data_IF_315499389836
#
_entry.id   IF_315499389836
#
_cell.length_a   1.000
_cell.length_b   1.000
_cell.length_c   1.000
_cell.angle_alpha   90.00
_cell.angle_beta   90.00
_cell.angle_gamma   90.00
#
_symmetry.space_group_name_H-M   'P 1'
#
loop_
_entity.id
_entity.type
_entity.pdbx_description
1 polymer ?
#
# COMPACT_ATOMS: atom_id res chain seq x y z
N UNK A 1 -36.17 63.78 36.92
CA UNK A 1 -35.96 63.69 35.95
C UNK A 1 -34.63 62.40 35.64
N UNK A 2 -35.37 61.55 35.01
CA UNK A 2 -33.72 60.11 34.98
C UNK A 2 -33.41 59.96 34.01
N UNK A 3 -32.73 60.68 33.10
CA UNK A 3 -32.41 60.70 31.94
C UNK A 3 -31.15 58.97 31.65
N UNK A 4 -32.04 58.44 31.22
CA UNK A 4 -31.17 56.56 30.76
C UNK A 4 -30.80 57.24 29.33
N UNK A 5 -29.72 56.63 29.08
CA UNK A 5 -28.45 56.85 28.03
C UNK A 5 -28.97 55.07 27.66
N UNK A 6 -29.44 55.16 26.47
CA UNK A 6 -29.41 53.97 25.72
C UNK A 6 -28.04 53.48 25.22
N UNK A 7 -27.08 52.51 25.40
CA UNK A 7 -25.72 52.41 25.07
C UNK A 7 -26.02 51.41 23.34
N UNK A 8 -26.30 52.48 22.21
CA UNK A 8 -26.04 51.22 20.91
C UNK A 8 -25.09 50.33 20.80
N UNK A 9 -24.75 49.44 21.19
CA UNK A 9 -24.08 48.48 20.93
C UNK A 9 -23.96 48.20 19.27
N UNK A 10 -22.74 48.13 18.87
CA UNK A 10 -22.38 48.47 17.57
C UNK A 10 -21.85 46.72 17.38
N UNK A 11 -22.33 45.70 16.81
CA UNK A 11 -22.06 44.22 16.29
C UNK A 11 -21.61 44.75 15.44
N UNK A 12 -20.07 44.58 14.74
CA UNK A 12 -19.63 45.13 13.18
C UNK A 12 -19.64 43.42 13.13
N UNK A 13 -19.90 42.89 11.75
CA UNK A 13 -20.34 41.52 11.19
C UNK A 13 -18.18 41.17 10.84
N UNK A 14 -18.15 40.37 11.69
CA UNK A 14 -16.27 39.77 11.67
C UNK A 14 -16.75 38.49 10.15
N UNK A 15 -16.27 39.52 9.62
CA UNK A 15 -16.43 38.82 7.67
C UNK A 15 -14.85 37.85 7.96
N UNK A 16 -15.62 36.76 8.36
CA UNK A 16 -14.08 35.64 8.69
C UNK A 16 -14.51 35.19 6.71
N UNK A 17 -12.93 35.79 6.19
CA UNK A 17 -12.35 35.36 5.01
C UNK A 17 -12.16 33.04 5.52
N UNK A 18 -13.45 32.66 4.57
CA UNK A 18 -13.27 31.51 4.35
C UNK A 18 -12.12 30.97 3.76
N UNK A 19 -11.22 30.73 4.61
CA UNK A 19 -9.67 30.08 3.87
C UNK A 19 -10.27 28.39 3.29
N UNK A 20 -10.61 28.64 2.20
CA UNK A 20 -10.22 27.26 1.79
C UNK A 20 -9.25 26.57 2.08
N UNK A 21 -9.65 24.99 2.86
CA UNK A 21 -8.83 24.08 3.15
C UNK A 21 -7.91 23.13 1.44
N UNK A 22 -7.06 23.70 1.55
CA UNK A 22 -6.23 23.29 0.41
C UNK A 22 -5.73 21.57 0.85
N UNK A 23 -6.15 20.74 -0.11
CA UNK A 23 -5.73 19.64 -0.19
C UNK A 23 -5.83 18.99 -1.74
N UNK A 24 -4.72 17.69 -1.92
CA UNK A 24 -4.86 17.27 -3.07
C UNK A 24 -5.07 16.11 -3.36
N UNK A 25 -6.60 16.09 -4.06
CA UNK A 25 -6.66 14.27 -4.58
C UNK A 25 -5.65 13.35 -5.07
N UNK A 26 -5.21 12.11 -4.34
CA UNK A 26 -4.93 10.82 -4.74
C UNK A 26 -5.39 9.98 -5.42
N UNK A 27 -5.42 9.43 -6.64
CA UNK A 27 -6.39 8.13 -7.02
C UNK A 27 -4.71 6.87 -7.11
N UNK A 28 -4.91 5.54 -6.65
CA UNK A 28 -4.19 5.24 -6.79
C UNK A 28 -4.63 3.16 -6.49
N UNK A 29 -3.30 2.61 -7.06
CA UNK A 29 -4.41 1.21 -7.02
C UNK A 29 -4.15 0.12 -8.46
N UNK A 30 -4.91 -0.39 -8.86
CA UNK A 30 -5.08 -0.90 -10.44
C UNK A 30 -5.69 -0.12 -11.08
N UNK A 31 -5.99 0.03 -12.97
CA UNK A 31 -6.74 1.04 -12.99
C UNK A 31 -7.26 -0.22 -14.32
N UNK A 32 -7.04 -1.37 -14.21
CA UNK A 32 -7.89 -2.01 -15.27
C UNK A 32 -8.51 -3.17 -13.98
N UNK A 33 -9.71 -3.57 -14.64
CA UNK A 33 -10.47 -4.90 -14.20
C UNK A 33 -9.90 -6.19 -14.84
N UNK A 34 -10.03 -6.93 -13.92
CA UNK A 34 -9.65 -8.44 -13.94
C UNK A 34 -7.94 -8.68 -14.12
N UNK A 35 -7.33 -7.80 -13.42
CA UNK A 35 -5.59 -7.44 -13.30
C UNK A 35 -5.45 -8.73 -12.69
N UNK A 36 -4.33 -9.97 -12.81
CA UNK A 36 -3.64 -10.82 -12.25
C UNK A 36 -2.92 -10.35 -10.70
N UNK A 37 -3.48 -10.25 -9.89
CA UNK A 37 -2.71 -9.93 -8.71
C UNK A 37 -2.59 -11.38 -7.70
N UNK A 38 -1.49 -11.89 -7.71
CA UNK A 38 -0.69 -12.88 -7.33
C UNK A 38 0.27 -13.52 -6.19
N UNK A 39 0.50 -14.30 -5.54
CA UNK A 39 0.67 -14.66 -4.24
C UNK A 39 2.43 -15.66 -4.74
N UNK A 40 3.39 -15.60 -4.02
CA UNK A 40 4.65 -16.23 -4.88
C UNK A 40 4.33 -17.64 -5.26
N UNK A 41 3.38 -17.96 -5.15
CA UNK A 41 2.65 -19.56 -5.69
C UNK A 41 1.59 -19.31 -6.60
N UNK A 42 1.55 -18.41 -7.20
CA UNK A 42 0.50 -18.31 -8.29
C UNK A 42 -0.59 -18.06 -8.12
N UNK A 43 -1.12 -18.55 -6.68
CA UNK A 43 -2.58 -17.74 -5.77
C UNK A 43 -3.35 -16.63 -6.04
N UNK A 44 -4.62 -16.01 -6.29
CA UNK A 44 -4.75 -14.84 -5.88
C UNK A 44 -4.34 -14.37 -4.80
N UNK A 45 -4.35 -12.73 -4.43
CA UNK A 45 -3.93 -12.29 -3.54
C UNK A 45 -5.98 -11.95 -2.72
N UNK A 46 -5.35 -12.14 -1.59
CA UNK A 46 -7.16 -12.13 -0.78
C UNK A 46 -7.06 -11.17 0.27
N UNK A 47 -7.93 -9.91 0.68
CA UNK A 47 -8.03 -8.60 1.88
C UNK A 47 -8.04 -9.69 3.08
N UNK A 48 -8.71 -10.96 3.17
CA UNK A 48 -8.74 -11.55 4.47
C UNK A 48 -7.50 -12.01 5.37
N UNK A 49 -6.40 -11.94 4.23
CA UNK A 49 -4.95 -12.49 4.67
C UNK A 49 -3.71 -11.33 4.54
N UNK A 50 -4.43 -10.29 3.62
CA UNK A 50 -3.11 -9.12 2.87
C UNK A 50 -3.69 -7.93 3.04
N UNK A 51 -3.12 -6.95 3.55
CA UNK A 51 -3.06 -5.66 3.18
C UNK A 51 -2.59 -5.14 2.41
N UNK A 52 -3.11 -3.94 1.72
CA UNK A 52 -2.42 -3.60 0.37
C UNK A 52 -2.92 -1.64 0.65
N UNK A 53 -1.67 -1.10 0.78
CA UNK A 53 -1.48 0.01 1.83
C UNK A 53 -0.73 1.00 0.69
N UNK A 54 -1.01 2.17 0.37
CA UNK A 54 -0.59 3.30 -0.27
C UNK A 54 0.31 4.26 1.06
N UNK A 55 1.64 4.71 0.98
CA UNK A 55 1.99 4.90 1.78
C UNK A 55 3.73 6.11 1.80
N UNK A 56 4.34 6.12 2.80
CA UNK A 56 5.94 6.15 2.47
C UNK A 56 6.70 6.04 3.58
N UNK A 57 7.97 5.68 3.53
CA UNK A 57 8.92 5.52 5.07
C UNK A 57 9.13 6.58 5.33
N UNK A 58 9.61 6.69 6.70
CA UNK A 58 10.21 7.91 7.44
C UNK A 58 11.30 8.69 6.76
N UNK A 59 11.53 10.10 6.89
CA UNK A 59 12.28 10.93 6.56
C UNK A 59 13.71 9.94 6.43
N UNK A 60 14.72 10.10 5.10
CA UNK A 60 15.52 9.87 5.20
C UNK A 60 15.63 8.11 5.06
N UNK A 61 14.74 7.44 5.37
CA UNK A 61 14.91 5.50 4.96
C UNK A 61 14.11 5.85 3.97
N UNK A 62 15.66 4.70 3.27
CA UNK A 62 15.06 4.14 1.71
C UNK A 62 14.96 2.23 1.86
N UNK A 63 14.01 2.45 1.47
CA UNK A 63 13.64 0.84 1.53
C UNK A 63 14.68 -0.51 0.63
N UNK A 64 15.29 -1.18 1.08
CA UNK A 64 16.31 -1.72 0.43
C UNK A 64 16.28 -3.51 1.00
N UNK A 65 16.72 -4.25 0.12
CA UNK A 65 16.41 -5.59 0.70
C UNK A 65 17.10 -5.83 2.15
N UNK A 66 18.17 -5.03 2.06
CA UNK A 66 19.20 -5.16 3.11
C UNK A 66 18.71 -4.65 4.49
N UNK A 67 17.69 -4.03 4.45
CA UNK A 67 17.16 -3.50 5.44
C UNK A 67 15.45 -3.66 5.83
N UNK A 68 15.36 -4.64 5.24
CA UNK A 68 13.22 -5.40 5.01
C UNK A 68 13.03 -5.71 6.68
N UNK A 69 13.85 -6.05 7.90
CA UNK A 69 13.61 -6.21 8.97
C UNK A 69 13.13 -4.82 9.46
N UNK A 70 13.25 -3.91 9.18
CA UNK A 70 13.05 -2.08 9.25
C UNK A 70 11.99 -1.76 8.93
N UNK A 71 11.53 -2.20 7.55
CA UNK A 71 10.37 -1.65 6.93
C UNK A 71 9.26 -1.18 7.59
N UNK A 72 8.10 -2.30 8.51
CA UNK A 72 7.41 -2.13 9.13
C UNK A 72 7.45 -1.12 10.06
N UNK A 73 8.35 -0.77 10.86
CA UNK A 73 8.86 0.48 12.14
C UNK A 73 8.88 1.47 11.25
N UNK A 74 9.10 1.21 10.10
CA UNK A 74 9.72 2.85 9.53
C UNK A 74 8.21 3.27 8.30
N UNK A 75 7.62 2.23 8.45
CA UNK A 75 5.87 2.60 7.22
C UNK A 75 5.48 3.41 7.85
N UNK A 76 4.42 4.11 6.80
CA UNK A 76 3.35 5.51 7.33
C UNK A 76 2.69 5.06 6.71
N UNK A 77 1.59 4.84 7.31
CA UNK A 77 -0.15 4.31 5.66
C UNK A 77 -0.32 5.87 5.49
N UNK A 78 -0.34 6.35 4.27
CA UNK A 78 -1.30 7.35 3.63
C UNK A 78 -2.59 6.77 3.82
N UNK A 79 -2.95 6.18 3.06
CA UNK A 79 -4.58 5.29 2.46
C UNK A 79 -3.98 3.48 2.64
N UNK A 80 -5.11 2.91 3.14
CA UNK A 80 -5.54 1.41 2.97
C UNK A 80 -6.47 0.73 2.17
N UNK A 81 -6.62 -0.46 1.70
CA UNK A 81 -7.68 -0.94 1.69
C UNK A 81 -7.94 -2.33 2.22
N UNK A 82 -8.68 -2.11 3.46
CA UNK A 82 -8.87 -3.09 4.53
C UNK A 82 -10.16 -4.17 3.70
N UNK A 83 -9.94 -5.38 4.68
CA UNK A 83 -11.30 -6.31 4.89
C UNK A 83 -12.81 -6.08 4.68
N UNK A 84 -13.24 -5.97 3.93
CA UNK A 84 -14.80 -5.45 4.71
C UNK A 84 -15.28 -4.27 3.87
N UNK A 85 -14.31 -3.46 3.39
CA UNK A 85 -14.25 -2.07 2.42
C UNK A 85 -15.07 -2.60 1.41
N UNK A 86 -16.21 -2.52 1.55
CA UNK A 86 -17.08 -2.94 0.38
C UNK A 86 -18.46 -1.55 0.62
N UNK A 87 -17.95 -0.70 0.64
CA UNK A 87 -19.42 0.42 0.55
C UNK A 87 -19.04 1.21 -0.47
N UNK A 88 -20.36 1.64 -0.97
CA UNK A 88 -19.86 3.17 -2.39
C UNK A 88 -19.38 4.08 -1.63
N UNK A 89 -19.54 4.42 -0.34
CA UNK A 89 -19.70 5.45 0.63
C UNK A 89 -18.03 5.80 0.39
N UNK A 90 -17.35 4.95 0.74
CA UNK A 90 -15.39 4.69 0.85
C UNK A 90 -15.05 5.25 -0.61
N UNK A 91 -13.93 5.73 -0.69
CA UNK A 91 -12.99 5.97 -1.89
C UNK A 91 -12.75 4.73 -2.60
N UNK A 92 -12.70 3.04 -2.07
CA UNK A 92 -12.34 2.31 -2.34
C UNK A 92 -13.39 1.64 -3.63
N UNK A 93 -13.01 0.87 -4.33
CA UNK A 93 -13.61 0.01 -5.34
C UNK A 93 -12.80 -0.98 -5.61
N UNK A 94 -12.97 -2.22 -4.87
CA UNK A 94 -12.36 -4.14 -5.16
C UNK A 94 -13.75 -4.73 -6.11
N UNK A 95 -12.67 -5.09 -6.86
CA UNK A 95 -13.82 -6.11 -7.87
C UNK A 95 -12.84 -7.49 -8.13
N UNK A 96 -13.72 -8.70 -7.26
CA UNK A 96 -12.35 -9.98 -7.66
C UNK A 96 -11.51 -10.09 -6.69
N UNK A 97 -11.12 -9.19 -5.65
CA UNK A 97 -10.07 -9.84 -5.04
C UNK A 97 -10.35 -10.78 -4.24
N UNK A 98 -9.34 -11.79 -4.02
CA UNK A 98 -9.59 -13.19 -3.46
C UNK A 98 -9.45 -13.97 -4.62
N UNK A 99 -9.78 -13.68 -6.03
CA UNK A 99 -9.28 -14.20 -7.15
C UNK A 99 -8.30 -14.02 -7.51
N UNK A 100 -8.00 -15.17 -8.85
CA UNK A 100 -6.69 -14.73 -9.59
C UNK A 100 -6.79 -13.52 -10.19
N UNK A 101 -7.90 -12.65 -10.79
CA UNK A 101 -8.50 -11.51 -11.71
C UNK A 101 -9.39 -10.77 -10.63
N UNK A 102 -8.18 -9.88 -10.35
CA UNK A 102 -8.88 -9.17 -9.22
C UNK A 102 -8.51 -7.13 -10.04
N UNK A 103 -8.87 -6.35 -9.04
CA UNK A 103 -8.89 -4.87 -9.31
C UNK A 103 -9.07 -3.93 -7.65
N UNK A 104 -8.34 -2.94 -7.45
CA UNK A 104 -8.10 -2.39 -6.45
C UNK A 104 -8.16 -1.01 -6.55
N UNK A 105 -8.96 0.25 -6.05
CA UNK A 105 -8.76 1.51 -6.85
C UNK A 105 -8.71 2.03 -5.46
N UNK A 106 -7.93 3.27 -4.78
CA UNK A 106 -8.34 3.92 -3.53
C UNK A 106 -7.72 5.03 -4.24
N UNK A 107 -8.75 6.49 -3.26
CA UNK A 107 -8.45 7.78 -3.00
C UNK A 107 -8.44 8.16 -2.18
N UNK A 108 -7.62 9.13 -1.53
CA UNK A 108 -7.55 9.73 -0.73
C UNK A 108 -7.10 11.43 -0.80
N UNK A 109 -7.00 12.44 0.04
CA UNK A 109 -6.71 13.98 0.20
C UNK A 109 -5.32 13.87 0.75
N UNK A 110 -4.06 14.23 0.49
CA UNK A 110 -3.09 14.92 1.17
C UNK A 110 -3.65 16.52 1.19
N UNK A 111 -3.35 16.62 2.86
CA UNK A 111 -4.25 18.47 3.23
C UNK A 111 -2.52 18.97 3.50
N UNK A 112 -3.07 20.20 3.42
CA UNK A 112 -2.21 21.57 3.86
C UNK A 112 -1.24 21.22 4.64
N UNK A 113 -1.28 20.63 5.42
CA UNK A 113 -0.45 20.35 6.79
C UNK A 113 0.23 18.79 6.17
N UNK A 114 0.17 18.35 4.93
CA UNK A 114 1.21 17.01 4.93
C UNK A 114 0.45 16.21 5.58
N UNK A 115 -0.63 15.92 6.24
CA UNK A 115 -1.15 14.73 6.95
C UNK A 115 -2.18 13.78 5.78
N UNK A 116 -2.61 12.79 5.78
CA UNK A 116 -3.77 11.98 5.08
C UNK A 116 -5.06 12.33 5.47
N UNK A 117 -5.97 12.50 4.76
CA UNK A 117 -7.64 12.47 5.34
C UNK A 117 -8.20 10.83 5.35
N UNK A 118 -7.03 10.09 5.19
CA UNK A 118 -7.91 8.61 4.99
C UNK A 118 -7.43 7.82 6.82
N UNK A 119 -8.85 7.27 7.18
CA UNK A 119 -9.03 6.93 8.54
C UNK A 119 -7.86 5.89 8.85
N UNK A 120 -7.51 5.26 7.64
CA UNK A 120 -6.46 4.54 8.06
C UNK A 120 -4.88 5.12 8.49
N UNK A 121 -4.72 6.23 8.18
CA UNK A 121 -3.39 6.87 8.36
C UNK A 121 -3.39 7.29 10.06
N UNK A 122 -2.11 7.32 10.06
CA UNK A 122 -1.74 7.55 11.77
C UNK A 122 -2.03 9.35 10.93
N UNK A 123 -3.16 10.09 12.15
CA UNK A 123 -2.57 11.66 12.15
C UNK A 123 -1.45 12.47 12.54
N UNK A 124 -0.91 11.81 13.13
CA UNK A 124 0.44 12.14 13.24
C UNK A 124 1.98 12.05 12.56
N UNK A 125 1.25 11.06 11.24
CA UNK A 125 2.07 10.83 10.07
C UNK A 125 1.96 11.99 9.34
N UNK A 126 3.22 12.69 8.72
CA UNK A 126 3.56 13.86 8.11
C UNK A 126 4.30 13.05 6.66
N UNK A 127 3.58 13.37 5.16
CA UNK A 127 4.29 13.20 4.05
C UNK A 127 4.96 14.50 3.35
N UNK A 128 6.25 14.97 3.63
CA UNK A 128 7.15 15.56 2.97
C UNK A 128 7.15 15.65 1.44
N UNK A 129 7.22 16.97 1.02
CA UNK A 129 7.74 17.19 -0.29
C UNK A 129 8.35 16.54 -0.61
N UNK A 130 8.45 15.78 -2.02
CA UNK A 130 9.47 15.12 -2.27
C UNK A 130 10.01 13.87 -1.50
N UNK A 131 9.10 13.43 -0.83
CA UNK A 131 8.84 11.93 -0.65
C UNK A 131 8.56 10.93 -1.06
N UNK A 132 9.32 9.85 -1.53
CA UNK A 132 9.26 8.69 -2.14
C UNK A 132 7.74 8.40 -2.05
N UNK A 133 6.96 8.11 -2.66
CA UNK A 133 5.42 7.25 -2.66
C UNK A 133 5.47 5.54 -3.00
N UNK A 134 4.87 4.62 -1.97
CA UNK A 134 4.69 3.44 -2.44
C UNK A 134 3.45 2.45 -2.20
N UNK A 135 3.53 1.52 -3.00
CA UNK A 135 2.47 0.50 -2.65
C UNK A 135 3.24 -0.59 -2.06
N UNK A 136 2.47 -0.83 -0.95
CA UNK A 136 3.07 -2.51 -0.12
C UNK A 136 1.68 -3.45 -0.05
N UNK A 137 1.89 -4.30 -0.59
CA UNK A 137 0.93 -5.36 -0.32
C UNK A 137 1.99 -6.51 0.72
N UNK A 138 1.08 -6.60 1.90
CA UNK A 138 1.84 -7.94 2.69
C UNK A 138 0.86 -8.43 3.61
N UNK A 139 1.18 -10.08 3.90
CA UNK A 139 0.54 -10.76 4.92
C UNK A 139 0.93 -11.08 6.90
N UNK A 140 1.91 -10.13 6.91
CA UNK A 140 2.71 -10.38 7.92
C UNK A 140 3.96 -8.90 8.07
N UNK A 141 3.54 -8.56 9.59
CA UNK A 141 4.28 -7.52 10.04
C UNK A 141 5.76 -7.71 10.36
N UNK A 142 5.90 -8.96 10.30
CA UNK A 142 7.26 -9.23 10.27
C UNK A 142 7.48 -10.23 9.07
N UNK A 143 8.99 -10.00 8.63
CA UNK A 143 9.55 -10.72 7.72
C UNK A 143 10.06 -12.49 8.08
N UNK A 144 9.49 -13.55 7.28
CA UNK A 144 9.73 -15.02 7.67
C UNK A 144 8.90 -15.79 7.07
N UNK A 145 8.74 -17.17 7.88
CA UNK A 145 8.35 -18.38 7.04
C UNK A 145 6.64 -17.76 6.84
N UNK A 146 6.39 -17.94 5.41
CA UNK A 146 4.66 -17.73 5.10
C UNK A 146 4.87 -15.80 5.14
N UNK A 147 5.75 -14.93 5.08
CA UNK A 147 5.26 -13.44 5.14
C UNK A 147 5.96 -13.33 3.25
N UNK A 148 4.64 -13.00 2.95
CA UNK A 148 4.79 -12.49 1.63
C UNK A 148 4.25 -11.02 1.60
N UNK A 149 5.34 -10.45 0.93
CA UNK A 149 5.50 -9.24 0.78
C UNK A 149 5.51 -8.96 -0.65
N UNK A 150 4.89 -7.40 -1.27
CA UNK A 150 5.31 -6.72 -2.05
C UNK A 150 5.67 -5.21 -2.28
N UNK A 151 6.65 -4.79 -2.62
CA UNK A 151 7.02 -3.19 -2.53
C UNK A 151 7.42 -2.10 -3.59
N UNK A 152 6.28 -1.24 -4.50
CA UNK A 152 6.90 -1.20 -5.51
C UNK A 152 6.55 0.42 -5.71
N UNK A 153 7.12 1.19 -6.39
CA UNK A 153 6.99 2.56 -6.51
C UNK A 153 7.26 3.01 -8.16
N UNK A 154 7.17 4.26 -9.08
CA UNK A 154 7.44 4.97 -10.02
C UNK A 154 8.99 5.62 -9.43
N UNK A 155 9.75 5.76 -9.71
CA UNK A 155 11.08 6.10 -9.65
C UNK A 155 11.84 6.68 -11.25
N UNK A 156 11.28 6.48 -12.26
CA UNK A 156 11.78 7.32 -13.16
C UNK A 156 11.32 8.71 -13.39
N UNK A 157 11.05 8.92 -15.03
CA UNK A 157 10.28 10.12 -15.26
C UNK A 157 8.68 10.71 -14.48
N UNK A 158 8.78 11.19 -14.11
CA UNK A 158 7.35 11.00 -13.28
C UNK A 158 7.38 10.57 -11.88
N UNK A 159 8.45 10.56 -11.22
CA UNK A 159 8.50 10.00 -10.08
C UNK A 159 7.25 10.06 -8.89
N UNK A 160 7.07 8.69 -8.48
CA UNK A 160 6.22 8.81 -7.20
C UNK A 160 6.37 9.32 -6.08
N UNK A 161 6.17 10.93 -5.87
CA UNK A 161 6.40 11.86 -4.98
C UNK A 161 5.07 12.67 -4.08
N UNK A 162 5.36 12.54 -2.77
CA UNK A 162 3.96 13.39 -2.07
C UNK A 162 4.54 14.66 -2.67
N UNK A 163 3.65 15.37 -3.20
CA UNK A 163 3.84 16.84 -3.95
C UNK A 163 3.71 18.04 -2.50
N UNK A 164 3.96 18.75 -2.71
CA UNK A 164 3.36 20.45 -2.01
C UNK A 164 1.87 20.79 -1.92
N UNK A 165 1.26 20.79 -0.54
CA UNK A 165 -0.17 21.21 -0.94
C UNK A 165 -0.12 22.59 -0.70
N UNK A 166 0.99 23.42 -1.20
CA UNK A 166 0.90 25.22 -0.60
C UNK A 166 0.34 25.90 -1.89
N UNK A 167 -0.17 25.31 -2.65
CA UNK A 167 -0.62 26.10 -3.98
C UNK A 167 -1.77 25.48 -4.52
N UNK A 168 -2.97 26.82 -5.10
CA UNK A 168 -4.10 26.40 -6.04
C UNK A 168 -4.04 24.70 -6.55
N UNK A 169 -5.39 23.80 -5.89
CA UNK A 169 -6.05 22.91 -6.11
C UNK A 169 -5.73 22.47 -7.54
N UNK A 170 -4.94 21.88 -7.89
CA UNK A 170 -4.57 20.75 -9.38
C UNK A 170 -6.10 20.98 -9.73
N UNK A 171 -6.13 21.21 -11.53
CA UNK A 171 -7.33 20.98 -11.74
C UNK A 171 -7.71 18.99 -11.87
N UNK A 172 -6.57 18.74 -11.73
CA UNK A 172 -7.15 17.37 -11.88
C UNK A 172 -6.45 16.55 -10.66
N UNK A 173 -7.12 15.33 -10.25
CA UNK A 173 -6.11 14.39 -8.92
C UNK A 173 -4.77 14.01 -9.61
N UNK A 174 -4.17 13.43 -8.48
CA UNK A 174 -2.35 12.78 -9.07
C UNK A 174 -3.14 11.44 -9.56
N UNK A 175 -2.56 10.83 -9.79
CA UNK A 175 -2.72 8.91 -9.93
C UNK A 175 -1.41 8.24 -10.02
N UNK A 176 -1.83 7.59 -9.37
CA UNK A 176 -0.43 6.62 -8.64
C UNK A 176 -0.74 4.87 -9.05
N UNK A 177 -1.25 4.43 -10.56
CA UNK A 177 -1.39 3.23 -10.81
C UNK A 177 -0.22 2.31 -11.40
N UNK A 178 -0.41 0.93 -10.71
CA UNK A 178 0.87 -0.22 -11.29
C UNK A 178 1.22 -0.10 -12.39
N UNK A 179 0.32 0.40 -13.29
CA UNK A 179 0.52 0.29 -14.73
C UNK A 179 1.72 0.69 -15.24
N UNK A 180 1.75 2.47 -14.01
CA UNK A 180 2.82 3.35 -14.33
C UNK A 180 3.97 3.07 -13.60
N UNK A 181 4.30 1.88 -12.71
CA UNK A 181 5.16 1.56 -11.29
C UNK A 181 6.22 1.05 -12.70
N UNK A 182 7.35 1.04 -12.10
CA UNK A 182 8.63 0.80 -12.71
C UNK A 182 9.73 -0.01 -12.42
N UNK A 183 9.34 0.32 -10.44
CA UNK A 183 10.76 0.32 -10.00
C UNK A 183 9.76 -1.41 -8.73
N UNK A 184 10.35 -2.36 -8.66
CA UNK A 184 9.77 -3.35 -7.26
C UNK A 184 10.94 -3.27 -6.64
N UNK A 185 11.22 -2.90 -5.29
CA UNK A 185 12.18 -3.37 -4.48
C UNK A 185 11.74 -4.91 -4.10
N UNK A 186 10.37 -5.45 -3.89
CA UNK A 186 10.26 -6.26 -3.19
C UNK A 186 9.58 -7.33 -4.02
N UNK A 187 9.28 -8.52 -4.25
CA UNK A 187 7.85 -8.48 -5.00
C UNK A 187 8.29 -8.44 -6.61
N UNK A 188 6.76 -8.37 -7.50
CA UNK A 188 6.95 -8.37 -8.57
C UNK A 188 6.02 -7.16 -9.62
N UNK A 189 6.16 -6.90 -10.32
CA UNK A 189 5.42 -6.22 -11.33
C UNK A 189 4.84 -6.17 -12.47
N UNK A 190 3.78 -6.04 -13.45
CA UNK A 190 3.80 -5.32 -14.43
C UNK A 190 4.47 -7.01 -15.45
N UNK A 191 4.54 -8.19 -15.32
CA UNK A 191 5.05 -8.77 -15.41
C UNK A 191 6.75 -9.36 -15.58
N UNK A 192 7.17 -8.18 -15.60
CA UNK A 192 8.78 -8.54 -15.83
C UNK A 192 9.55 -7.97 -15.27
N UNK A 193 9.01 -6.80 -14.41
CA UNK A 193 9.96 -6.29 -13.07
C UNK A 193 9.77 -7.26 -11.81
N UNK A 194 10.62 -7.32 -11.40
CA UNK A 194 11.26 -7.53 -10.36
C UNK A 194 12.07 -7.59 -9.17
N UNK A 195 12.17 -7.42 -7.86
CA UNK A 195 12.82 -7.09 -6.93
C UNK A 195 13.00 -8.50 -5.85
N UNK A 196 13.39 -8.00 -4.84
CA UNK A 196 13.84 -8.88 -4.03
C UNK A 196 12.98 -10.06 -3.48
N UNK A 197 13.16 -10.78 -2.86
CA UNK A 197 12.36 -12.16 -2.37
C UNK A 197 12.23 -13.44 -2.89
N UNK A 198 11.29 -14.37 -2.85
CA UNK A 198 11.44 -15.72 -3.51
C UNK A 198 9.96 -16.00 -4.05
N UNK A 199 9.56 -17.02 -5.11
CA UNK A 199 8.75 -17.28 -5.72
C UNK A 199 9.03 -18.62 -6.14
N UNK A 200 7.76 -19.20 -6.31
CA UNK A 200 7.79 -20.69 -7.34
C UNK A 200 7.08 -20.48 -8.69
N UNK A 201 6.06 -19.21 -8.70
CA UNK A 201 4.89 -19.26 -9.72
C UNK A 201 6.04 -19.19 -10.81
N UNK A 202 5.79 -19.58 -11.82
CA UNK A 202 7.10 -18.72 -12.79
C UNK A 202 6.71 -18.15 -14.42
N UNK A 203 5.09 -17.87 -14.18
CA UNK A 203 4.26 -16.76 -15.09
C UNK A 203 4.86 -16.02 -15.10
N UNK A 204 4.84 -15.45 -16.50
CA UNK A 204 4.89 -13.61 -16.84
C UNK A 204 3.59 -12.94 -17.06
N UNK A 205 2.36 -14.02 -16.60
CA UNK A 205 0.85 -13.26 -16.66
C UNK A 205 0.60 -12.89 -15.83
N UNK A 206 1.17 -11.72 -14.81
CA UNK A 206 0.62 -11.20 -13.42
C UNK A 206 0.97 -9.53 -13.87
N UNK A 207 -0.65 -8.87 -12.91
CA UNK A 207 0.25 -7.35 -12.80
C UNK A 207 0.95 -6.69 -11.42
N UNK A 208 0.87 -7.76 -10.73
CA UNK A 208 1.54 -7.80 -9.67
C UNK A 208 1.64 -9.30 -8.68
N UNK A 209 2.79 -9.41 -8.00
CA UNK A 209 3.39 -10.70 -7.58
C UNK A 209 3.90 -10.72 -5.88
N UNK A 210 3.39 -11.20 -5.01
CA UNK A 210 4.38 -11.13 -3.90
C UNK A 210 4.92 -12.40 -3.74
N UNK A 211 6.38 -11.80 -3.13
CA UNK A 211 6.92 -12.82 -3.16
C UNK A 211 7.32 -13.26 -1.18
N UNK A 212 7.70 -14.54 -0.92
CA UNK A 212 8.03 -15.12 0.17
C UNK A 212 9.79 -15.01 0.67
N UNK A 213 10.00 -14.33 1.97
CA UNK A 213 11.10 -14.51 2.36
C UNK A 213 11.95 -15.83 2.72
N UNK A 214 10.99 -16.95 2.82
CA UNK A 214 11.83 -18.12 3.10
C UNK A 214 10.66 -18.99 1.89
N UNK A 215 11.31 -19.82 0.81
CA UNK A 215 10.86 -20.76 -0.26
C UNK A 215 9.86 -21.87 0.95
N UNK A 216 8.56 -22.07 0.78
CA UNK A 216 7.86 -23.17 1.47
C UNK A 216 8.50 -24.67 1.40
N UNK A 217 9.08 -25.77 1.93
CA UNK A 217 9.70 -26.91 1.70
C UNK A 217 9.19 -27.40 0.75
N UNK A 218 9.76 -27.34 -0.64
CA UNK A 218 8.71 -28.41 -1.32
C UNK A 218 8.40 -29.36 -0.93
N UNK A 219 7.14 -29.66 -1.80
CA UNK A 219 6.67 -31.46 -1.16
C UNK A 219 7.56 -32.31 -1.48
N UNK A 220 8.67 -32.49 -2.68
CA UNK A 220 9.63 -33.23 -2.61
C UNK A 220 10.60 -33.32 -1.77
N UNK A 221 11.06 -32.60 -0.73
CA UNK A 221 12.01 -32.68 0.28
C UNK A 221 11.27 -33.70 1.32
N UNK A 222 9.99 -32.86 1.30
CA UNK A 222 9.34 -33.43 2.60
C UNK A 222 9.17 -35.23 2.24
N UNK A 223 8.74 -35.49 1.01
CA UNK A 223 8.62 -37.08 0.48
C UNK A 223 9.77 -37.36 0.36
N UNK A 224 10.93 -36.70 0.37
CA UNK A 224 12.22 -37.40 0.32
C UNK A 224 12.40 -37.68 1.80
N UNK A 225 12.13 -37.20 2.83
CA UNK A 225 12.81 -37.06 3.98
C UNK A 225 11.58 -38.49 4.97
N UNK A 226 10.59 -38.14 4.40
CA UNK A 226 9.54 -39.59 4.45
C UNK A 226 10.18 -40.62 4.40
N UNK A 227 10.24 -40.61 2.91
CA UNK A 227 11.07 -42.40 2.16
C UNK A 227 12.03 -42.57 2.70
N UNK A 228 13.04 -41.37 3.03
CA UNK A 228 14.25 -42.17 4.13
C UNK A 228 14.11 -42.46 5.69
N UNK A 229 13.13 -41.95 6.16
CA UNK A 229 12.56 -42.17 7.44
C UNK A 229 11.86 -43.77 7.51
N UNK A 230 11.45 -44.17 6.31
CA UNK A 230 10.59 -45.28 6.17
C UNK A 230 11.50 -46.05 5.60
N UNK A 231 12.65 -45.88 5.21
CA UNK A 231 13.59 -47.31 4.81
C UNK A 231 14.28 -47.46 5.77
N UNK A 232 14.98 -46.06 6.97
CA UNK A 232 15.21 -46.46 8.12
C UNK A 232 14.77 -47.51 8.78
N UNK A 233 13.35 -47.34 8.80
CA UNK A 233 12.71 -47.87 9.88
C UNK A 233 12.48 -49.96 9.43
N UNK A 234 12.91 -50.06 8.47
CA UNK A 234 12.82 -51.53 7.72
C UNK A 234 14.06 -51.85 8.09
N UNK A 235 14.84 -51.16 8.69
CA UNK A 235 16.43 -51.65 8.13
C UNK A 235 16.68 -52.42 9.58
N UNK A 236 16.11 -51.43 10.37
CA UNK A 236 16.23 -51.61 11.68
C UNK A 236 15.56 -52.75 12.27
N UNK A 237 14.27 -53.31 11.63
CA UNK A 237 13.50 -54.56 12.18
C UNK A 237 13.99 -55.98 11.63
N UNK A 238 15.01 -56.02 10.77
CA UNK A 238 15.58 -57.22 10.27
C UNK A 238 17.52 -57.44 10.96
#
# INVERSE_FOLDING_TARGET
MKTRYIALLFVAPILTKATRAQQLQIDWGTSVVNEKIITSNGSGVSLDEFSIELGGFASGFVPTEANVDDWVSNWRVFDAVTAGDTDSSDNFSSVGIGSTESRFVGTDYLQADQTSASEDSNGLDTFGPSESAYIFIRNSDAPGVNSEWSLYTRSSDAAWEFPSVSGGQPATPLSWFVAQADTAVWGGINGSIVGGGEFTDGSSDFIIRTHTFVPEPGVAILSLLGLAGLLRRRRARS
#
